data_IF_732497465275
#
_entry.id   IF_732497465275
#
_cell.length_a   1.000
_cell.length_b   1.000
_cell.length_c   1.000
_cell.angle_alpha   90.00
_cell.angle_beta   90.00
_cell.angle_gamma   90.00
#
_symmetry.space_group_name_H-M   'P 1'
#
loop_
_entity.id
_entity.type
_entity.pdbx_description
1 polymer ?
#
# COMPACT_ATOMS: atom_id res chain seq x y z
N UNK A 1 -17.87 -16.66 10.10
CA UNK A 1 -16.67 -16.55 11.06
C UNK A 1 -17.04 -16.15 12.78
N UNK A 2 -15.98 -17.22 13.35
CA UNK A 2 -15.64 -17.23 14.50
C UNK A 2 -15.25 -15.78 15.43
N UNK A 3 -15.05 -15.65 16.83
CA UNK A 3 -14.60 -15.03 17.56
C UNK A 3 -13.26 -14.50 17.34
N UNK A 4 -12.50 -15.58 17.46
CA UNK A 4 -11.54 -15.71 17.49
C UNK A 4 -10.71 -15.67 16.16
N UNK A 5 -11.36 -16.20 14.90
CA UNK A 5 -10.70 -15.94 13.42
C UNK A 5 -10.98 -14.49 13.26
N UNK A 6 -11.75 -13.75 13.72
CA UNK A 6 -12.24 -12.00 14.01
C UNK A 6 -11.17 -11.24 14.47
N UNK A 7 -11.02 -12.06 15.29
CA UNK A 7 -9.60 -11.36 16.46
C UNK A 7 -8.51 -11.83 15.49
N UNK A 8 -8.17 -12.71 14.75
CA UNK A 8 -7.14 -13.40 14.40
C UNK A 8 -7.02 -12.36 13.01
N UNK A 9 -7.98 -12.37 12.36
CA UNK A 9 -8.44 -11.29 11.24
C UNK A 9 -7.68 -9.34 11.24
N UNK A 10 -8.23 -8.93 12.36
CA UNK A 10 -7.69 -7.63 12.84
C UNK A 10 -6.30 -7.89 12.77
N UNK A 11 -6.01 -8.54 14.00
CA UNK A 11 -4.49 -8.24 14.34
C UNK A 11 -3.49 -8.29 13.07
N UNK A 12 -4.15 -9.17 12.21
CA UNK A 12 -3.25 -9.20 10.66
C UNK A 12 -3.32 -7.63 9.77
N UNK A 13 -4.75 -7.36 9.44
CA UNK A 13 -4.92 -5.79 8.98
C UNK A 13 -4.19 -4.80 9.80
N UNK A 14 -4.58 -4.67 11.11
CA UNK A 14 -3.82 -3.84 12.35
C UNK A 14 -2.22 -4.13 11.53
N UNK A 15 -1.68 -5.55 11.89
CA UNK A 15 -0.13 -5.27 11.54
C UNK A 15 0.43 -5.28 10.04
N UNK A 16 -0.77 -5.20 8.65
CA UNK A 16 -0.58 -4.76 7.56
C UNK A 16 -0.57 -3.06 7.70
N UNK A 17 -1.56 -2.58 7.90
CA UNK A 17 -1.76 -0.98 7.78
C UNK A 17 -0.56 -0.44 8.58
N UNK A 18 0.01 -1.17 10.20
CA UNK A 18 0.94 -0.63 10.77
C UNK A 18 2.55 -0.57 10.24
N UNK A 19 2.49 -1.82 8.84
CA UNK A 19 4.23 -1.67 8.34
C UNK A 19 3.93 -0.25 7.25
N UNK A 20 2.84 -0.26 6.91
CA UNK A 20 2.75 0.83 5.74
C UNK A 20 2.53 2.32 6.28
N UNK A 21 1.98 2.16 7.69
CA UNK A 21 2.59 3.16 8.47
C UNK A 21 3.75 4.44 8.55
N UNK A 22 4.54 3.29 8.83
CA UNK A 22 6.07 3.49 9.27
C UNK A 22 6.71 4.42 7.86
N UNK A 23 5.56 4.46 6.71
CA UNK A 23 5.83 5.01 5.33
C UNK A 23 4.97 6.46 5.44
N UNK A 24 4.15 6.73 5.73
CA UNK A 24 3.04 7.66 6.04
C UNK A 24 2.38 6.99 4.64
N UNK A 25 2.02 5.75 4.22
CA UNK A 25 1.23 5.39 2.97
C UNK A 25 -0.36 4.62 3.39
N UNK A 26 -1.20 5.03 3.62
CA UNK A 26 -2.72 4.88 3.80
C UNK A 26 -2.81 3.72 2.43
N UNK A 27 -3.52 2.70 3.15
CA UNK A 27 -3.98 1.79 1.77
C UNK A 27 -5.02 1.44 1.59
N UNK A 28 -5.57 1.44 0.31
CA UNK A 28 -7.14 1.11 -0.36
C UNK A 28 -6.94 -0.83 0.27
N UNK A 29 -8.74 -1.13 0.08
CA UNK A 29 -9.35 -2.36 0.36
C UNK A 29 -8.50 -3.18 0.05
N UNK A 30 -8.27 -3.30 -1.31
CA UNK A 30 -7.16 -4.35 -2.63
C UNK A 30 -5.99 -4.18 -2.11
N UNK A 31 -5.47 -3.38 -1.82
CA UNK A 31 -4.01 -3.17 -0.98
C UNK A 31 -3.89 -4.16 -0.04
N UNK A 32 -4.70 -3.40 1.42
CA UNK A 32 -4.83 -4.45 2.23
C UNK A 32 -4.57 -5.82 2.04
N UNK A 33 -6.16 -6.40 1.17
CA UNK A 33 -5.63 -7.68 0.51
C UNK A 33 -4.75 -8.45 0.40
N UNK A 34 -3.83 -7.78 -0.85
CA UNK A 34 -2.88 -8.16 -1.17
C UNK A 34 -1.81 -8.60 -0.52
N UNK A 35 -1.86 -7.49 0.05
CA UNK A 35 -0.13 -7.58 1.60
C UNK A 35 -0.54 -8.26 2.61
N UNK A 36 -1.73 -8.87 3.03
CA UNK A 36 -2.58 -10.43 3.97
C UNK A 36 -1.84 -11.34 3.24
N UNK A 37 -1.21 -11.37 2.08
CA UNK A 37 -0.83 -12.70 1.81
C UNK A 37 -1.88 -13.79 2.37
N UNK A 38 -3.28 -14.18 2.50
CA UNK A 38 -4.09 -15.18 3.23
C UNK A 38 -4.73 -15.85 2.16
N UNK A 39 -4.93 -17.28 2.04
CA UNK A 39 -5.65 -17.98 0.76
C UNK A 39 -6.83 -18.17 1.46
N UNK A 40 -7.30 -17.74 2.35
CA UNK A 40 -8.27 -18.40 3.34
C UNK A 40 -9.34 -17.48 3.54
N UNK A 41 -8.96 -16.22 3.24
CA UNK A 41 -10.11 -15.06 3.86
C UNK A 41 -10.38 -14.16 1.67
N UNK A 42 -11.60 -14.09 2.45
CA UNK A 42 -11.92 -13.39 0.79
C UNK A 42 -11.77 -11.70 0.50
N UNK A 43 -11.64 -10.96 -0.14
CA UNK A 43 -11.56 -9.68 -0.05
C UNK A 43 -12.81 -8.88 0.52
N UNK A 44 -14.01 -9.59 0.06
CA UNK A 44 -15.16 -9.19 1.19
C UNK A 44 -15.22 -9.05 2.55
N UNK A 45 -15.02 -10.07 2.74
CA UNK A 45 -14.55 -10.32 4.73
C UNK A 45 -13.78 -9.28 4.84
N UNK A 46 -12.57 -8.84 3.71
CA UNK A 46 -11.39 -8.18 4.45
C UNK A 46 -12.20 -6.99 4.78
N UNK A 47 -12.76 -6.25 3.90
CA UNK A 47 -13.39 -5.11 3.29
C UNK A 47 -14.80 -4.97 4.93
N UNK A 48 -15.18 -5.73 5.12
CA UNK A 48 -16.51 -5.65 6.33
C UNK A 48 -15.88 -5.53 7.35
N UNK A 49 -14.37 -6.53 7.73
CA UNK A 49 -13.39 -6.55 8.75
C UNK A 49 -13.03 -5.03 9.27
N UNK A 50 -12.29 -4.18 7.96
CA UNK A 50 -11.97 -2.96 7.50
C UNK A 50 -12.72 -1.90 8.58
N UNK A 51 -14.26 -1.69 7.29
CA UNK A 51 -14.86 -1.03 8.37
C UNK A 51 -15.49 -0.98 9.79
N UNK A 52 -15.53 -2.33 10.07
CA UNK A 52 -15.97 -3.07 11.62
C UNK A 52 -14.83 -1.96 12.62
N UNK A 53 -13.42 -2.32 12.36
CA UNK A 53 -12.00 -1.50 13.02
C UNK A 53 -12.17 0.05 12.90
N UNK A 54 -12.74 0.43 11.72
CA UNK A 54 -12.80 1.60 11.28
C UNK A 54 -13.88 2.62 12.91
N UNK A 55 -15.47 1.77 12.67
CA UNK A 55 -16.50 1.69 13.74
C UNK A 55 -16.19 1.66 15.23
N UNK A 56 -14.99 0.59 15.64
CA UNK A 56 -14.44 0.27 16.39
C UNK A 56 -13.85 1.65 17.49
N UNK A 57 -13.03 2.43 16.19
CA UNK A 57 -11.90 3.51 16.19
C UNK A 57 -10.82 3.16 16.10
N UNK A 58 -10.43 1.52 15.80
CA UNK A 58 -8.67 1.24 15.95
C UNK A 58 -8.28 1.60 14.68
N UNK A 59 -9.30 2.02 13.53
CA UNK A 59 -8.86 2.02 12.49
C UNK A 59 -9.51 3.74 11.79
N UNK A 60 -8.90 4.61 10.90
CA UNK A 60 -9.37 5.68 10.34
C UNK A 60 -9.58 4.55 8.75
N UNK A 61 -10.99 5.90 8.48
CA UNK A 61 -10.67 5.76 6.46
C UNK A 61 -11.17 7.04 5.70
N UNK A 62 -10.62 7.13 4.98
CA UNK A 62 -10.79 8.75 4.42
C UNK A 62 -11.32 8.14 2.51
N UNK A 63 -12.31 8.02 2.48
CA UNK A 63 -12.54 7.94 1.05
C UNK A 63 -12.45 6.19 1.15
N UNK A 64 -11.46 5.80 0.02
CA UNK A 64 -11.27 4.32 -0.45
C UNK A 64 -9.94 3.84 0.55
N UNK A 65 -9.09 4.94 1.13
CA UNK A 65 -7.73 4.76 2.08
C UNK A 65 -8.15 4.57 3.48
N UNK A 66 -7.39 3.59 4.18
CA UNK A 66 -7.61 3.27 5.24
C UNK A 66 -6.01 2.90 6.54
N UNK A 67 -5.93 3.97 7.21
CA UNK A 67 -4.61 4.03 8.24
C UNK A 67 -4.91 4.12 9.85
N UNK A 68 -3.63 3.90 10.06
CA UNK A 68 -3.79 4.30 11.76
C UNK A 68 -3.85 5.16 12.24
N UNK A 69 -3.75 6.05 11.18
CA UNK A 69 -3.77 7.79 11.70
C UNK A 69 -4.88 8.77 11.78
N UNK A 70 -5.09 9.44 11.97
CA UNK A 70 -6.43 10.05 11.96
C UNK A 70 -5.92 11.05 11.14
N UNK A 71 -5.47 11.43 10.21
CA UNK A 71 -4.60 12.84 9.64
C UNK A 71 -4.82 12.38 8.25
N UNK A 72 -5.92 13.02 7.13
CA UNK A 72 -6.62 13.00 6.36
C UNK A 72 -5.46 13.71 4.92
N UNK A 73 -3.79 14.18 5.39
CA UNK A 73 -3.01 15.29 4.71
C UNK A 73 -2.29 14.07 3.92
N UNK A 74 -2.26 12.73 4.86
CA UNK A 74 -2.16 11.52 4.64
C UNK A 74 -3.02 10.94 3.21
N UNK A 75 -3.75 11.92 2.90
CA UNK A 75 -4.55 10.51 1.59
C UNK A 75 -3.68 11.36 0.45
N UNK A 76 -3.81 13.24 0.36
CA UNK A 76 -3.04 14.16 -0.14
C UNK A 76 -1.50 13.42 -1.03
N UNK A 77 -0.86 13.25 0.36
CA UNK A 77 0.72 13.19 0.22
C UNK A 77 0.51 11.65 -0.76
N UNK A 78 -0.15 10.43 -0.72
CA UNK A 78 -0.24 9.39 -1.07
C UNK A 78 -0.71 10.08 -2.76
N UNK A 79 -1.92 10.10 -2.89
CA UNK A 79 -2.41 10.47 -4.46
C UNK A 79 -1.35 11.30 -5.40
N UNK A 80 -0.69 12.34 -4.52
CA UNK A 80 0.55 12.98 -5.39
C UNK A 80 1.78 12.24 -5.38
N UNK A 81 2.29 11.65 -4.52
CA UNK A 81 3.02 10.41 -4.57
C UNK A 81 3.04 9.57 -5.38
N UNK A 82 2.01 8.86 -6.11
CA UNK A 82 1.86 7.70 -6.69
C UNK A 82 1.77 8.33 -8.04
N UNK A 83 1.15 9.49 -8.67
CA UNK A 83 1.07 10.37 -9.25
C UNK A 83 2.24 10.79 -9.80
N UNK A 84 3.24 11.16 -8.67
CA UNK A 84 5.00 11.24 -9.36
C UNK A 84 5.30 10.34 -9.61
N UNK A 85 5.54 8.93 -9.15
CA UNK A 85 5.98 7.78 -9.39
C UNK A 85 5.64 7.51 -10.85
N UNK A 86 4.16 7.43 -11.42
CA UNK A 86 4.31 7.25 -12.44
C UNK A 86 4.76 7.78 -13.56
N UNK A 87 4.73 9.86 -13.21
CA UNK A 87 5.84 9.99 -13.89
C UNK A 87 7.04 10.21 -13.71
N UNK A 88 7.78 9.35 -12.80
CA UNK A 88 8.98 9.12 -13.15
C UNK A 88 9.76 7.69 -13.14
N UNK A 89 8.46 6.69 -13.47
CA UNK A 89 8.65 5.53 -13.94
C UNK A 89 9.07 5.74 -15.15
N UNK A 90 7.83 6.51 -16.31
CA UNK A 90 8.50 6.75 -17.87
C UNK A 90 9.76 7.46 -17.88
N UNK A 91 10.17 8.45 -16.70
CA UNK A 91 11.55 8.52 -17.22
C UNK A 91 12.76 7.65 -16.70
N UNK A 92 12.39 6.93 -15.83
CA UNK A 92 13.42 5.44 -15.24
C UNK A 92 13.42 4.74 -16.52
N UNK A 93 12.42 4.20 -17.28
CA UNK A 93 12.41 3.32 -18.43
C UNK A 93 13.19 4.00 -19.66
N UNK A 94 13.38 5.40 -19.75
CA UNK A 94 14.10 6.07 -20.58
C UNK A 94 15.13 6.15 -20.34
N UNK A 95 15.68 6.06 -19.31
CA UNK A 95 17.34 6.31 -19.04
C UNK A 95 17.58 4.61 -18.99
N UNK A 96 16.77 3.60 -18.41
CA UNK A 96 17.57 2.48 -18.32
C UNK A 96 17.71 2.36 -19.86
N UNK A 97 16.73 2.49 -20.79
CA UNK A 97 16.54 2.05 -22.24
C UNK A 97 18.46 2.59 -22.80
N UNK A 98 18.65 3.59 -22.24
CA UNK A 98 19.65 4.27 -22.92
C UNK A 98 21.04 3.73 -22.19
N UNK A 99 20.92 3.65 -21.24
CA UNK A 99 22.05 3.12 -20.06
C UNK A 99 22.45 1.37 -20.82
N UNK A 100 21.29 0.70 -20.75
CA UNK A 100 21.51 -0.61 -21.36
C UNK A 100 21.98 -0.77 -22.88
N UNK A 101 22.35 0.23 -23.12
CA UNK A 101 22.98 0.13 -24.56
C UNK A 101 24.68 -0.08 -24.12
N UNK A 102 25.19 -0.15 -22.77
CA UNK A 102 26.22 -0.59 -22.73
C UNK A 102 27.16 -1.28 -22.68
N UNK A 103 27.77 -1.86 -23.41
CA UNK A 103 28.35 -3.73 -23.62
C UNK A 103 29.14 -4.27 -22.32
N UNK A 104 28.83 -3.41 -21.36
CA UNK A 104 29.43 -3.93 -19.34
C UNK A 104 27.99 -3.77 -19.02
N UNK A 105 26.73 -3.14 -19.34
CA UNK A 105 25.80 -3.31 -18.87
C UNK A 105 24.67 -4.43 -18.97
N UNK A 106 24.36 -5.56 -17.61
CA UNK A 106 23.59 -6.23 -17.72
C UNK A 106 22.28 -5.81 -17.33
N UNK A 107 21.87 -5.30 -16.75
CA UNK A 107 20.27 -5.28 -16.12
C UNK A 107 21.11 -3.94 -15.84
N UNK A 108 19.32 -3.25 -15.62
CA UNK A 108 18.88 -2.04 -15.12
C UNK A 108 17.94 -1.98 -14.36
N UNK A 109 17.81 -1.35 -12.75
CA UNK A 109 16.41 -1.76 -12.04
C UNK A 109 16.04 -0.59 -11.31
N UNK A 110 15.00 -0.53 -11.41
CA UNK A 110 14.39 0.48 -10.52
C UNK A 110 14.30 0.32 -8.63
N UNK A 111 14.54 0.54 -7.77
CA UNK A 111 14.64 0.40 -6.21
C UNK A 111 14.17 1.53 -5.47
N UNK A 112 13.90 1.17 -4.14
CA UNK A 112 13.28 2.24 -3.22
C UNK A 112 11.74 2.62 -3.61
N UNK A 113 11.58 3.81 -3.55
CA UNK A 113 9.85 4.16 -3.05
C UNK A 113 9.26 3.18 -4.87
N UNK A 114 10.22 4.25 -5.52
CA UNK A 114 9.80 4.48 -7.05
C UNK A 114 9.38 3.19 -7.77
N UNK A 115 10.27 1.69 -7.06
CA UNK A 115 9.70 0.61 -7.43
C UNK A 115 8.77 0.08 -7.18
N UNK A 116 7.99 0.80 -5.71
CA UNK A 116 7.00 0.24 -5.02
C UNK A 116 5.49 1.61 -5.39
N UNK A 117 5.82 1.86 -6.43
CA UNK A 117 4.79 2.90 -6.80
C UNK A 117 4.96 4.69 -5.98
N UNK A 118 5.69 4.83 -5.71
CA UNK A 118 5.86 6.32 -5.29
C UNK A 118 6.82 7.22 -4.97
N UNK A 119 6.44 8.63 -4.82
CA UNK A 119 7.60 9.11 -5.24
C UNK A 119 7.27 10.57 -4.81
N UNK A 120 7.58 11.26 -3.85
CA UNK A 120 7.58 12.72 -3.74
C UNK A 120 8.75 13.77 -4.03
#
# INVERSE_FOLDING_TARGET
MNKYESDTLSKHIIQTLLYFDIFNYPLASDEVYEFLQTNHITQQAINERLHQLVTEKLTYSFGQFFTLQNDKTLIERRIRGNKEAMRYMIIAHKQAAFINKFPFVKSVMASGSLSKGYMD
#
